data_IF_520010994757
#
_entry.id   IF_520010994757
#
_cell.length_a   1.000
_cell.length_b   1.000
_cell.length_c   1.000
_cell.angle_alpha   90.00
_cell.angle_beta   90.00
_cell.angle_gamma   90.00
#
_symmetry.space_group_name_H-M   'P 1'
#
loop_
_entity.id
_entity.type
_entity.pdbx_description
1 polymer ?
#
# COMPACT_ATOMS: atom_id res chain seq x y z
N UNK A 1 20.57 -3.14 4.62
CA UNK A 1 19.36 -2.34 6.19
C UNK A 1 19.82 -2.67 7.19
N UNK A 2 20.66 -2.12 8.21
CA UNK A 2 20.33 -2.56 9.47
C UNK A 2 19.40 -2.88 9.83
N UNK A 3 19.16 -3.92 11.31
CA UNK A 3 18.06 -4.39 11.10
C UNK A 3 17.76 -3.39 12.42
N UNK A 4 18.32 -2.82 13.17
CA UNK A 4 17.83 -1.78 14.22
C UNK A 4 17.36 -0.41 14.13
N UNK A 5 16.81 0.17 12.58
CA UNK A 5 16.52 1.30 12.20
C UNK A 5 14.79 0.94 11.84
N UNK A 6 14.48 -0.05 11.94
CA UNK A 6 12.95 -0.48 11.67
C UNK A 6 11.63 0.01 12.87
N UNK A 7 10.88 0.68 12.84
CA UNK A 7 10.68 0.91 14.40
C UNK A 7 8.90 0.21 14.17
N UNK A 8 8.39 0.23 13.12
CA UNK A 8 7.33 -1.06 12.78
C UNK A 8 6.67 -0.47 11.36
N UNK A 9 5.67 -1.36 10.71
CA UNK A 9 4.95 -1.87 9.98
C UNK A 9 3.57 -1.88 9.85
N UNK A 10 2.78 -1.28 8.57
CA UNK A 10 1.18 -1.93 8.37
C UNK A 10 1.16 -2.03 7.36
N UNK A 11 0.29 -3.52 6.92
CA UNK A 11 0.36 -4.37 5.90
C UNK A 11 -1.62 -3.79 5.67
N UNK A 12 -1.43 -3.87 4.51
CA UNK A 12 -2.88 -3.83 3.94
C UNK A 12 -3.09 -4.18 2.20
N UNK A 13 -4.21 -4.87 2.41
CA UNK A 13 -4.61 -5.08 1.15
C UNK A 13 -5.29 -4.62 0.21
N UNK A 14 -4.93 -4.12 -0.89
CA UNK A 14 -5.59 -3.29 -1.83
C UNK A 14 -6.61 -4.00 -2.95
N UNK A 15 -7.56 -4.61 -2.11
CA UNK A 15 -9.04 -4.39 -3.28
C UNK A 15 -9.38 -3.97 -4.40
N UNK A 16 -8.99 -4.34 -5.61
CA UNK A 16 -9.35 -3.88 -6.88
C UNK A 16 -7.92 -3.83 -7.54
N UNK A 17 -6.58 -4.06 -6.58
CA UNK A 17 -5.21 -3.64 -7.46
C UNK A 17 -4.87 -5.14 -7.09
N UNK A 18 -5.65 -6.01 -7.11
CA UNK A 18 -4.38 -7.27 -6.65
C UNK A 18 -3.36 -6.81 -5.86
N UNK A 19 -3.44 -6.50 -4.83
CA UNK A 19 -1.91 -5.78 -4.32
C UNK A 19 -2.03 -5.51 -2.87
N UNK A 20 -0.54 -5.97 -2.61
CA UNK A 20 0.00 -5.64 -1.03
C UNK A 20 0.58 -4.64 -1.03
N UNK A 21 -0.13 -3.55 0.09
CA UNK A 21 1.23 -2.46 0.02
C UNK A 21 1.48 -2.51 2.02
N UNK A 22 2.79 -2.60 2.45
CA UNK A 22 3.08 -2.26 3.27
C UNK A 22 4.34 -1.11 3.31
N UNK A 23 3.73 -0.16 4.57
CA UNK A 23 4.34 0.95 5.26
C UNK A 23 5.18 0.57 6.14
N UNK A 24 6.50 0.56 6.44
CA UNK A 24 7.57 1.09 6.85
C UNK A 24 7.91 2.32 7.74
N UNK A 25 7.91 2.39 9.46
CA UNK A 25 8.27 3.81 9.53
C UNK A 25 9.73 3.03 10.26
N UNK A 26 10.95 3.92 9.89
CA UNK A 26 12.44 3.73 10.06
C UNK A 26 12.63 5.26 11.16
N UNK A 27 13.53 5.16 11.96
CA UNK A 27 14.72 5.72 12.31
C UNK A 27 15.38 6.65 11.43
N UNK A 28 14.99 8.36 11.21
CA UNK A 28 16.11 9.01 10.31
C UNK A 28 17.24 8.94 10.74
N UNK A 29 18.44 8.86 9.94
CA UNK A 29 19.71 8.50 10.01
C UNK A 29 19.97 9.99 10.01
N UNK A 30 19.44 11.12 9.73
CA UNK A 30 19.68 13.02 10.30
C UNK A 30 19.10 12.78 12.06
N UNK A 31 19.05 12.15 12.56
CA UNK A 31 17.73 12.54 14.08
C UNK A 31 17.06 13.40 13.86
N UNK A 32 16.37 13.72 12.70
CA UNK A 32 14.72 14.40 12.74
C UNK A 32 13.68 13.77 12.50
N UNK A 33 13.45 12.90 13.17
CA UNK A 33 12.36 12.38 13.22
C UNK A 33 12.09 10.56 12.56
N UNK A 34 10.61 10.60 12.11
CA UNK A 34 10.72 9.44 11.33
C UNK A 34 10.10 9.41 9.83
N UNK A 35 11.24 8.37 9.19
CA UNK A 35 11.37 7.81 7.80
C UNK A 35 9.99 7.39 7.04
N UNK A 36 9.04 7.75 6.91
CA UNK A 36 7.87 6.52 5.73
C UNK A 36 8.29 6.06 4.90
N UNK A 37 8.24 4.66 4.75
CA UNK A 37 8.96 4.13 3.59
C UNK A 37 7.25 3.51 2.62
N UNK A 38 7.20 3.42 1.50
CA UNK A 38 6.31 1.91 1.08
C UNK A 38 6.75 1.25 0.08
N UNK A 39 6.63 -0.24 0.11
CA UNK A 39 6.46 -0.91 -0.87
C UNK A 39 5.08 -1.64 -1.17
N UNK A 40 5.28 -1.68 -2.26
CA UNK A 40 3.71 -2.31 -2.45
C UNK A 40 4.77 -3.80 -3.90
N UNK A 41 3.45 -4.55 -3.75
CA UNK A 41 3.81 -5.72 -4.42
C UNK A 41 2.16 -6.25 -5.32
N UNK A 42 1.90 -6.65 -6.25
CA UNK A 42 1.40 -6.86 -7.14
C UNK A 42 1.29 -8.49 -6.96
N UNK A 43 0.28 -9.28 -6.96
CA UNK A 43 -0.31 -10.35 -6.87
C UNK A 43 -0.59 -10.85 -8.39
N UNK A 44 0.06 -11.24 -9.19
CA UNK A 44 -0.31 -11.59 -10.91
C UNK A 44 -0.10 -9.86 -11.38
N UNK A 45 -0.56 -10.66 -12.74
CA UNK A 45 -1.17 -9.46 -13.54
C UNK A 45 -2.66 -8.94 -13.64
N UNK A 46 -3.02 -7.31 -13.72
CA UNK A 46 -4.32 -7.28 -13.56
C UNK A 46 -4.83 -7.81 -15.19
N UNK A 47 -4.86 -8.86 -15.47
CA UNK A 47 -5.22 -9.24 -16.95
C UNK A 47 -6.61 -10.61 -16.45
N UNK A 48 -7.79 -10.29 -16.79
CA UNK A 48 -8.76 -11.71 -16.54
C UNK A 48 -9.95 -10.68 -16.41
N UNK A 49 -10.89 -11.85 -16.55
CA UNK A 49 -12.53 -11.24 -15.92
C UNK A 49 -13.10 -10.46 -15.21
N UNK A 50 -12.28 -10.61 -14.42
CA UNK A 50 -12.50 -10.25 -13.10
C UNK A 50 -11.12 -8.80 -12.36
N UNK A 51 -10.57 -8.09 -13.67
CA UNK A 51 -9.84 -7.16 -13.65
C UNK A 51 -10.81 -6.18 -13.09
N UNK A 52 -9.97 -5.42 -12.47
CA UNK A 52 -10.99 -4.45 -11.63
C UNK A 52 -10.19 -2.81 -11.90
N UNK A 53 -10.62 -2.18 -12.78
CA UNK A 53 -10.43 -0.84 -13.39
C UNK A 53 -10.79 0.29 -11.50
N UNK A 54 -9.55 0.35 -11.07
CA UNK A 54 -9.10 1.35 -10.09
C UNK A 54 -9.94 2.50 -9.79
N UNK A 55 -10.19 3.09 -10.91
CA UNK A 55 -11.21 4.36 -10.98
C UNK A 55 -12.34 4.26 -10.98
N UNK A 56 -13.02 3.20 -12.07
CA UNK A 56 -14.19 2.41 -11.79
C UNK A 56 -14.45 1.79 -10.29
N UNK A 57 -13.42 1.43 -9.53
CA UNK A 57 -14.10 0.82 -8.39
C UNK A 57 -14.29 2.23 -7.15
N UNK A 58 -13.38 3.28 -7.52
CA UNK A 58 -13.75 4.40 -6.64
C UNK A 58 -14.46 5.21 -6.73
N UNK A 59 -15.14 5.01 -7.94
CA UNK A 59 -16.23 5.92 -8.25
C UNK A 59 -17.77 4.97 -7.66
N UNK A 60 -17.19 3.58 -7.80
CA UNK A 60 -19.04 2.99 -7.18
C UNK A 60 -18.70 3.05 -5.44
N UNK A 61 -17.65 2.89 -4.94
CA UNK A 61 -17.89 3.21 -3.47
C UNK A 61 -18.00 4.76 -3.34
N UNK A 62 -17.69 5.61 -3.77
CA UNK A 62 -18.12 6.98 -3.65
C UNK A 62 -19.83 7.01 -3.89
N UNK A 63 -20.53 6.74 -5.01
CA UNK A 63 -21.61 6.53 -4.95
C UNK A 63 -22.46 5.90 -3.93
N UNK A 64 -21.68 5.05 -3.42
CA UNK A 64 -22.53 3.88 -2.47
C UNK A 64 -22.41 4.52 -1.06
N UNK A 65 -21.79 5.44 -1.14
CA UNK A 65 -21.34 6.15 0.54
C UNK A 65 -21.46 7.14 0.43
N UNK A 66 -22.12 8.36 -0.31
CA UNK A 66 -21.98 9.82 -0.45
C UNK A 66 -23.53 9.99 -0.89
#
# INVERSE_FOLDING_TARGET
MTKGQLIGSATRYLAGRHAVQTVYWRKSDSNKGLLKTTKTTFFGKNEGPNRVDPAEMFTRVRERYM
#
